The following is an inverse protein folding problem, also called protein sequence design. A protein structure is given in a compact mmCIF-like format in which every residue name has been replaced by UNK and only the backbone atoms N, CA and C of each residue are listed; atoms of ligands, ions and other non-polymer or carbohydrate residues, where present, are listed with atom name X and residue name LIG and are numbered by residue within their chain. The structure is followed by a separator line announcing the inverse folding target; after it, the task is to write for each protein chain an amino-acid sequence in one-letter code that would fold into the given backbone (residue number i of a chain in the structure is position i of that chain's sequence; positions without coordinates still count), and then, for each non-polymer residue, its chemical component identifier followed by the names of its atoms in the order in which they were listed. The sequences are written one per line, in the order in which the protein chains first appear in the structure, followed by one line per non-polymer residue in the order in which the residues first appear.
data_IF_838177052073
#
_entry.id   IF_838177052073
#
_cell.length_a   1.000
_cell.length_b   1.000
_cell.length_c   1.000
_cell.angle_alpha   90.00
_cell.angle_beta   90.00
_cell.angle_gamma   90.00
#
_symmetry.space_group_name_H-M   'P 1'
#
loop_
_entity.id
_entity.type
_entity.pdbx_description
1 polymer ?
#
# COMPACT_ATOMS: atom_id res chain seq x y z
N UNK A 1 -61.97 50.74 -36.81
CA UNK A 1 -60.93 49.50 -37.50
C UNK A 1 -60.13 49.58 -36.56
N UNK A 2 -59.98 48.38 -35.73
CA UNK A 2 -59.30 47.82 -34.97
C UNK A 2 -58.19 46.66 -35.38
N UNK A 3 -57.02 47.47 -35.45
CA UNK A 3 -55.80 46.10 -35.93
C UNK A 3 -55.93 45.39 -34.89
N UNK A 4 -56.09 43.79 -34.89
CA UNK A 4 -55.82 42.68 -34.32
C UNK A 4 -54.21 42.33 -34.32
N UNK A 5 -53.41 43.16 -33.32
CA UNK A 5 -52.14 42.53 -33.53
C UNK A 5 -51.61 41.18 -32.75
N UNK A 6 -51.02 40.19 -33.86
CA UNK A 6 -51.06 39.02 -33.83
C UNK A 6 -49.96 38.70 -32.87
N UNK A 7 -49.93 38.03 -31.27
CA UNK A 7 -48.71 38.16 -30.47
C UNK A 7 -48.43 36.49 -30.82
N UNK A 8 -47.32 35.86 -31.79
CA UNK A 8 -46.38 35.16 -31.80
C UNK A 8 -45.64 34.80 -30.18
N UNK A 9 -46.22 34.01 -29.41
CA UNK A 9 -45.61 33.17 -28.33
C UNK A 9 -44.87 31.86 -28.58
N UNK A 10 -43.65 32.22 -29.01
CA UNK A 10 -42.61 31.07 -29.25
C UNK A 10 -42.47 30.30 -28.06
N UNK A 11 -42.95 29.01 -27.87
CA UNK A 11 -42.43 27.97 -26.87
C UNK A 11 -41.08 28.17 -27.03
N UNK A 12 -39.82 28.23 -26.36
CA UNK A 12 -39.09 27.32 -26.05
C UNK A 12 -38.74 26.16 -25.09
N UNK A 13 -38.95 24.90 -25.27
CA UNK A 13 -38.86 23.80 -25.15
C UNK A 13 -37.63 23.44 -24.81
N UNK A 14 -37.11 23.89 -23.39
CA UNK A 14 -35.87 23.18 -23.20
C UNK A 14 -35.74 21.89 -22.72
N UNK A 15 -35.27 20.93 -23.45
CA UNK A 15 -35.29 19.68 -23.51
C UNK A 15 -33.94 19.57 -22.39
N UNK A 16 -34.08 19.73 -21.19
CA UNK A 16 -33.43 18.60 -20.20
C UNK A 16 -33.15 17.22 -20.50
N UNK A 17 -32.29 17.02 -21.57
CA UNK A 17 -30.86 16.11 -21.63
C UNK A 17 -30.52 15.47 -20.34
N UNK A 18 -31.36 14.49 -19.39
CA UNK A 18 -30.54 13.54 -18.32
C UNK A 18 -28.91 13.64 -19.10
N UNK A 19 -28.16 14.21 -18.60
CA UNK A 19 -26.33 13.29 -18.89
C UNK A 19 -26.18 12.14 -18.32
N UNK A 20 -26.83 11.11 -18.80
CA UNK A 20 -26.36 9.89 -18.24
C UNK A 20 -25.05 9.66 -18.22
N UNK A 21 -24.43 10.29 -17.48
CA UNK A 21 -23.30 9.67 -16.87
C UNK A 21 -23.03 8.36 -16.62
N UNK A 22 -23.08 7.68 -17.88
CA UNK A 22 -22.20 6.22 -18.13
C UNK A 22 -21.12 6.24 -17.18
N UNK A 23 -21.52 5.36 -16.06
CA UNK A 23 -20.20 5.12 -15.07
C UNK A 23 -19.92 3.87 -15.97
N UNK A 24 -19.12 4.00 -16.87
CA UNK A 24 -18.19 2.72 -17.08
C UNK A 24 -17.48 1.70 -16.13
N UNK A 25 -18.52 0.58 -15.60
CA UNK A 25 -18.45 -0.01 -14.74
C UNK A 25 -16.59 -0.68 -15.40
N UNK A 26 -15.54 0.07 -14.50
CA UNK A 26 -14.35 0.04 -14.87
C UNK A 26 -14.19 -1.55 -14.33
N UNK A 27 -14.26 -2.37 -15.13
CA UNK A 27 -14.01 -3.91 -14.40
C UNK A 27 -12.34 -4.69 -13.62
N UNK A 28 -12.80 -4.58 -12.64
CA UNK A 28 -11.61 -4.84 -11.69
C UNK A 28 -11.05 -6.15 -11.63
N UNK A 29 -9.84 -7.03 -12.20
CA UNK A 29 -9.99 -8.45 -12.01
C UNK A 29 -8.92 -8.25 -10.67
N UNK A 30 -9.52 -8.91 -10.27
CA UNK A 30 -9.11 -9.34 -8.34
C UNK A 30 -8.90 -10.56 -8.63
N UNK A 31 -8.42 -11.32 -9.96
CA UNK A 31 -8.00 -12.53 -9.55
C UNK A 31 -6.76 -12.63 -10.23
N UNK A 32 -5.63 -13.13 -9.58
CA UNK A 32 -4.35 -13.89 -10.35
C UNK A 32 -4.14 -14.95 -10.38
N UNK A 33 -4.02 -15.55 -11.80
CA UNK A 33 -4.08 -17.02 -12.23
C UNK A 33 -2.48 -17.79 -11.97
N UNK A 34 -2.76 -18.61 -11.97
CA UNK A 34 -1.35 -19.16 -11.14
C UNK A 34 -1.71 -20.64 -10.98
N UNK A 35 -0.45 -21.26 -10.12
CA UNK A 35 -0.25 -22.26 -9.34
C UNK A 35 -1.20 -22.38 -8.16
N UNK A 36 -1.59 -21.25 -7.69
CA UNK A 36 -2.27 -21.33 -6.52
C UNK A 36 -3.50 -19.47 -6.80
N UNK A 37 -4.38 -20.05 -7.03
CA UNK A 37 -5.47 -18.83 -7.29
C UNK A 37 -5.75 -18.29 -6.47
N UNK A 38 -5.16 -16.87 -6.33
CA UNK A 38 -4.77 -16.16 -5.77
C UNK A 38 -6.16 -15.21 -6.00
N UNK A 39 -7.08 -14.84 -4.76
CA UNK A 39 -7.85 -13.47 -4.82
C UNK A 39 -7.55 -12.10 -3.95
N UNK A 40 -7.70 -11.22 -4.62
CA UNK A 40 -7.16 -9.66 -3.40
C UNK A 40 -8.47 -9.05 -3.55
N UNK A 41 -8.22 -8.46 -1.96
CA UNK A 41 -9.27 -7.84 -1.71
C UNK A 41 -9.51 -6.96 -2.56
N UNK A 42 -10.56 -6.03 -1.73
CA UNK A 42 -11.28 -4.15 -2.53
C UNK A 42 -10.41 -3.79 -1.44
N UNK A 43 -9.43 -2.43 -2.24
CA UNK A 43 -9.19 -2.20 -3.36
C UNK A 43 -8.69 -2.35 -4.59
N UNK A 44 -7.90 -3.56 -4.01
CA UNK A 44 -6.66 -3.86 -4.92
C UNK A 44 -7.33 -5.00 -5.79
N UNK A 45 -6.02 -5.44 -7.09
CA UNK A 45 -6.74 -5.88 -8.25
C UNK A 45 -5.40 -5.70 -9.53
N UNK A 46 -5.41 -6.63 -10.57
CA UNK A 46 -4.70 -6.69 -11.49
C UNK A 46 -4.73 -5.93 -13.19
N UNK A 47 -6.24 -5.17 -12.94
CA UNK A 47 -6.57 -4.46 -13.93
C UNK A 47 -6.42 -2.96 -14.17
N UNK A 48 -6.27 -2.22 -15.02
CA UNK A 48 -6.54 -0.48 -14.74
C UNK A 48 -7.54 -0.10 -14.19
N UNK A 49 -8.63 -1.10 -13.93
CA UNK A 49 -10.00 -0.96 -13.50
C UNK A 49 -9.86 -0.61 -11.60
N UNK A 50 -8.62 -1.25 -11.44
CA UNK A 50 -9.04 -1.26 -9.85
C UNK A 50 -8.22 -0.27 -9.14
N UNK A 51 -8.60 0.08 -8.23
CA UNK A 51 -8.57 1.46 -7.67
C UNK A 51 -6.92 1.59 -6.80
N UNK A 52 -6.52 0.45 -6.80
CA UNK A 52 -5.00 -0.25 -6.11
C UNK A 52 -4.15 -0.91 -7.61
N UNK A 53 -3.61 -0.87 -8.42
CA UNK A 53 -3.18 -2.21 -9.01
C UNK A 53 -1.47 -2.62 -8.55
N UNK A 54 -2.11 -4.02 -8.67
CA UNK A 54 -0.84 -4.55 -8.53
C UNK A 54 -0.09 -5.70 -9.67
N UNK A 55 0.43 -6.42 -9.52
CA UNK A 55 0.97 -7.21 -11.07
C UNK A 55 1.07 -8.39 -10.60
N UNK A 56 0.81 -9.26 -11.98
CA UNK A 56 0.48 -10.22 -11.49
C UNK A 56 1.22 -11.37 -12.56
N UNK A 57 2.08 -12.13 -12.00
CA UNK A 57 3.43 -12.92 -12.61
C UNK A 57 2.64 -14.28 -13.47
N UNK A 58 3.26 -15.34 -14.25
CA UNK A 58 2.54 -16.26 -14.60
C UNK A 58 2.53 -17.57 -13.98
N UNK A 59 3.52 -17.23 -12.94
CA UNK A 59 3.08 -18.15 -11.62
C UNK A 59 2.20 -18.35 -10.70
N UNK A 60 1.73 -17.13 -10.79
CA UNK A 60 0.70 -17.24 -9.70
C UNK A 60 1.28 -15.73 -8.84
N UNK A 61 2.29 -14.95 -8.76
CA UNK A 61 2.69 -14.37 -7.50
C UNK A 61 2.22 -12.52 -7.81
N UNK A 62 1.78 -12.58 -7.04
CA UNK A 62 1.65 -10.98 -6.65
C UNK A 62 2.46 -10.27 -6.41
N UNK A 63 2.73 -9.09 -6.95
CA UNK A 63 3.81 -7.90 -6.84
C UNK A 63 3.53 -6.55 -6.91
N UNK A 64 4.54 -5.73 -6.05
CA UNK A 64 4.29 -4.17 -6.40
C UNK A 64 5.65 -3.85 -6.90
N UNK A 65 5.82 -3.60 -8.14
CA UNK A 65 7.22 -3.23 -8.52
C UNK A 65 7.65 -4.61 -8.95
N UNK A 66 8.68 -4.80 -8.76
CA UNK A 66 9.26 -6.39 -8.42
C UNK A 66 9.09 -6.61 -7.44
N UNK A 67 8.99 -6.56 -6.25
CA UNK A 67 8.61 -7.15 -4.79
C UNK A 67 7.54 -7.95 -4.82
N UNK A 68 7.35 -8.99 -3.94
CA UNK A 68 6.51 -10.09 -3.97
C UNK A 68 5.58 -9.48 -2.69
N UNK A 69 4.31 -9.85 -2.87
CA UNK A 69 3.37 -9.29 -1.76
C UNK A 69 3.18 -10.45 -0.77
N UNK A 70 3.18 -10.61 0.24
CA UNK A 70 3.04 -11.40 1.33
C UNK A 70 1.86 -11.99 1.53
N UNK A 71 1.34 -10.37 2.05
CA UNK A 71 0.05 -10.26 2.69
C UNK A 71 -0.33 -8.96 2.56
N UNK A 72 -2.24 -9.26 2.35
CA UNK A 72 -2.42 -7.81 2.62
C UNK A 72 -3.66 -7.80 3.17
N UNK A 73 -3.42 -6.68 4.64
CA UNK A 73 -4.37 -6.14 5.69
C UNK A 73 -5.56 -5.39 5.28
N UNK A 74 -6.63 -5.03 6.24
CA UNK A 74 -7.51 -3.81 6.05
C UNK A 74 -6.31 -2.26 6.22
N UNK A 75 -5.34 -2.41 6.74
CA UNK A 75 -4.44 -1.12 7.24
C UNK A 75 -3.34 -0.97 6.37
N UNK A 76 -2.42 -2.28 5.74
CA UNK A 76 -1.70 -2.04 5.38
C UNK A 76 -0.91 -3.28 4.38
N UNK A 77 0.06 -3.64 4.10
CA UNK A 77 0.46 -4.41 3.08
C UNK A 77 1.96 -5.12 3.47
N UNK A 78 1.93 -6.01 3.62
CA UNK A 78 3.37 -6.97 3.80
C UNK A 78 4.15 -6.99 2.20
N UNK A 79 5.72 -6.76 2.24
CA UNK A 79 6.10 -6.74 0.69
C UNK A 79 7.62 -7.44 1.30
N UNK A 80 7.70 -8.83 0.59
CA UNK A 80 9.22 -9.09 0.82
C UNK A 80 10.39 -7.87 0.00
N UNK A 81 11.49 -7.72 1.04
CA UNK A 81 12.22 -7.15 0.56
C UNK A 81 13.51 -8.14 1.18
N UNK A 82 14.07 -9.26 0.42
CA UNK A 82 14.99 -10.00 0.78
C UNK A 82 16.46 -9.15 0.20
N UNK A 83 17.26 -9.34 1.13
CA UNK A 83 18.36 -8.99 1.67
C UNK A 83 19.15 -9.37 -0.34
N UNK A 84 19.65 -8.69 -0.88
CA UNK A 84 20.01 -8.32 -1.83
C UNK A 84 21.42 -7.48 -2.16
N UNK A 85 22.58 -7.67 -2.32
CA UNK A 85 23.84 -6.72 -2.83
C UNK A 85 23.54 -6.11 -4.06
N UNK A 86 23.94 -4.83 -4.21
CA UNK A 86 23.95 -4.24 -5.26
C UNK A 86 22.68 -4.21 -5.94
N UNK A 87 21.44 -4.06 -5.26
CA UNK A 87 19.97 -3.51 -5.60
C UNK A 87 20.22 -2.02 -5.42
N UNK A 88 19.92 -1.45 -7.05
CA UNK A 88 20.05 0.23 -6.71
C UNK A 88 19.20 0.91 -5.81
N UNK A 89 19.20 1.74 -5.10
CA UNK A 89 18.45 2.34 -4.16
C UNK A 89 17.32 3.14 -4.91
N UNK A 90 16.99 3.10 -5.77
CA UNK A 90 15.95 3.87 -7.12
C UNK A 90 14.88 2.42 -7.11
N UNK A 91 15.43 1.13 -6.36
CA UNK A 91 14.03 0.15 -6.56
C UNK A 91 13.50 0.76 -5.15
N UNK A 92 13.80 1.27 -4.42
CA UNK A 92 12.94 1.70 -3.16
C UNK A 92 11.83 3.20 -3.78
N UNK A 93 11.85 3.37 -5.02
CA UNK A 93 10.58 4.06 -5.46
C UNK A 93 9.43 3.25 -5.87
N UNK A 94 9.79 2.10 -6.20
CA UNK A 94 8.48 1.06 -6.83
C UNK A 94 7.52 0.83 -5.12
N UNK A 95 7.89 0.98 -4.36
CA UNK A 95 7.40 1.11 -2.91
C UNK A 95 6.92 2.19 -2.38
N UNK A 96 6.74 3.38 -3.23
CA UNK A 96 5.96 4.64 -2.73
C UNK A 96 5.38 4.99 -3.84
N UNK A 97 4.09 4.14 -4.07
CA UNK A 97 2.93 4.48 -5.14
C UNK A 97 1.68 5.73 -4.85
N UNK A 98 1.35 6.07 -6.09
CA UNK A 98 0.22 6.98 -5.98
C UNK A 98 -1.05 6.62 -4.10
N UNK A 99 -0.89 5.19 -3.98
CA UNK A 99 -2.07 4.48 -2.97
C UNK A 99 -1.07 3.95 -2.29
N UNK A 100 -0.02 3.83 -1.91
CA UNK A 100 0.65 3.20 -0.76
C UNK A 100 2.28 3.62 -0.66
N UNK A 101 2.58 3.43 0.34
CA UNK A 101 4.18 3.93 1.19
C UNK A 101 4.42 3.33 2.50
N UNK A 102 5.82 3.19 1.98
CA UNK A 102 6.42 2.46 3.58
C UNK A 102 6.18 3.04 4.98
N UNK A 103 5.34 2.24 5.53
CA UNK A 103 4.93 2.82 7.15
C UNK A 103 6.62 3.34 7.87
N UNK A 104 6.40 4.22 8.70
CA UNK A 104 7.71 4.95 9.74
C UNK A 104 8.04 3.80 10.70
N UNK A 105 7.36 2.67 11.06
CA UNK A 105 7.56 1.72 11.49
C UNK A 105 8.78 0.62 11.04
N UNK A 106 9.28 0.95 9.94
CA UNK A 106 9.88 0.03 9.18
C UNK A 106 11.19 0.97 9.14
N UNK A 107 12.20 0.02 9.48
CA UNK A 107 13.97 0.09 9.26
C UNK A 107 13.90 -0.04 7.71
N UNK A 108 14.71 0.78 6.98
CA UNK A 108 15.21 0.66 5.59
C UNK A 108 16.92 0.63 5.67
N UNK A 109 17.48 -0.74 5.03
CA UNK A 109 18.76 -1.20 5.32
C UNK A 109 18.82 -0.22 3.38
N UNK A 110 20.61 0.10 4.00
CA UNK A 110 20.70 0.60 2.64
C UNK A 110 22.57 0.71 2.72
N UNK A 111 23.22 0.27 1.41
CA UNK A 111 24.27 0.51 1.38
C UNK A 111 24.95 1.77 0.59
N UNK A 112 26.62 2.00 1.17
CA UNK A 112 27.29 2.97 0.45
C UNK A 112 26.40 4.80 0.86
N UNK A 113 26.26 5.00 1.32
CA UNK A 113 25.79 6.29 1.92
C UNK A 113 26.67 7.08 2.08
N UNK A 114 26.03 8.33 1.49
CA UNK A 114 27.26 9.70 2.22
C UNK A 114 26.90 10.30 3.33
N UNK A 115 25.57 10.24 3.62
CA UNK A 115 25.04 10.35 5.22
C UNK A 115 24.87 9.13 5.59
N UNK A 116 25.98 8.42 6.71
CA UNK A 116 25.22 6.92 7.58
C UNK A 116 24.50 8.05 9.01
N UNK A 117 23.01 7.57 8.27
CA UNK A 117 22.33 7.63 9.92
C UNK A 117 22.10 5.81 10.74
N UNK A 118 21.89 5.60 11.42
CA UNK A 118 21.76 4.21 11.98
C UNK A 118 20.64 4.87 13.19
N UNK A 119 19.52 5.19 12.53
CA UNK A 119 17.97 5.38 13.54
C UNK A 119 17.16 4.51 13.85
N UNK A 120 17.82 2.93 13.28
CA UNK A 120 16.86 1.87 13.71
C UNK A 120 17.84 0.78 14.47
N UNK A 121 17.20 0.07 15.56
CA UNK A 121 18.20 -0.86 16.48
C UNK A 121 17.15 -2.31 15.95
N UNK A 122 18.49 -2.87 15.44
CA UNK A 122 18.43 -4.26 15.24
C UNK A 122 19.40 -5.22 15.88
N UNK A 123 18.61 -6.04 16.80
CA UNK A 123 19.35 -7.23 17.69
C UNK A 123 20.71 -7.65 16.45
N UNK A 124 21.50 -7.77 17.72
CA UNK A 124 22.98 -8.73 16.80
C UNK A 124 22.57 -9.77 16.64
N UNK A 125 21.64 -10.70 17.17
CA UNK A 125 21.21 -12.41 16.77
C UNK A 125 19.99 -12.21 16.25
N UNK A 126 19.29 -11.67 15.29
CA UNK A 126 18.58 -11.05 14.53
C UNK A 126 19.69 -10.62 12.82
N UNK A 127 20.60 -9.82 13.49
CA UNK A 127 21.24 -9.65 12.28
C UNK A 127 21.97 -10.82 11.69
N UNK A 128 22.88 -11.76 12.82
CA UNK A 128 23.37 -13.17 12.54
C UNK A 128 22.82 -13.95 12.27
N UNK A 129 21.54 -14.55 12.28
CA UNK A 129 20.76 -15.30 11.71
C UNK A 129 20.18 -15.09 10.48
N UNK A 130 20.07 -13.45 9.99
CA UNK A 130 18.96 -13.29 8.53
C UNK A 130 19.96 -12.93 7.48
N UNK A 131 21.33 -12.05 7.91
CA UNK A 131 22.15 -11.39 6.84
C UNK A 131 23.77 -11.88 7.35
N UNK A 132 23.67 -12.80 7.75
CA UNK A 132 25.48 -13.37 7.70
C UNK A 132 25.99 -13.98 6.27
N UNK A 133 25.04 -15.15 6.30
CA UNK A 133 25.32 -15.67 5.17
C UNK A 133 25.21 -15.02 3.46
N UNK A 134 24.88 -14.36 3.52
CA UNK A 134 24.65 -13.23 2.18
C UNK A 134 26.47 -12.99 1.70
N UNK A 135 26.48 -14.32 0.81
CA UNK A 135 27.81 -13.84 0.29
C UNK A 135 27.93 -12.49 -1.33
N UNK A 136 27.84 -11.59 -0.12
CA UNK A 136 28.07 -10.15 -0.91
C UNK A 136 29.35 -9.97 -1.69
N UNK A 137 29.95 -10.41 -2.48
CA UNK A 137 31.58 -10.69 -3.68
C UNK A 137 32.08 -9.43 -3.16
N UNK A 138 30.50 -8.44 -2.98
CA UNK A 138 31.06 -6.52 -3.10
C UNK A 138 31.60 -6.39 -1.46
N UNK A 139 30.92 -6.88 -0.75
CA UNK A 139 31.69 -6.62 0.80
C UNK A 139 33.20 -7.08 1.23
N UNK A 140 33.55 -7.78 0.10
CA UNK A 140 34.55 -8.68 0.45
C UNK A 140 36.19 -7.69 0.31
N UNK A 141 36.18 -6.69 -0.38
CA UNK A 141 37.34 -6.09 -0.19
C UNK A 141 36.95 -5.13 0.89
N UNK A 142 37.91 -5.83 2.20
CA UNK A 142 38.10 -5.48 3.60
C UNK A 142 38.58 -4.22 3.73
N UNK A 143 39.35 -3.34 2.46
CA UNK A 143 39.22 -1.79 2.92
C UNK A 143 38.26 -0.94 2.26
N UNK A 144 37.35 -1.20 1.47
CA UNK A 144 36.14 -0.48 1.78
C UNK A 144 35.56 -0.35 3.04
N UNK A 145 35.40 0.41 4.15
CA UNK A 145 34.51 0.80 5.40
C UNK A 145 32.98 0.93 4.94
N UNK A 146 32.81 -0.07 3.86
CA UNK A 146 31.10 -0.27 3.59
C UNK A 146 30.45 -0.08 4.84
N UNK A 147 29.69 0.68 5.78
CA UNK A 147 29.03 0.64 6.60
C UNK A 147 27.96 0.26 5.97
N UNK A 148 26.84 -0.47 6.62
CA UNK A 148 25.57 -0.94 6.66
C UNK A 148 24.59 0.64 6.89
N UNK A 149 24.01 1.26 6.74
CA UNK A 149 23.29 2.29 7.09
C UNK A 149 21.48 1.94 7.24
N UNK A 150 21.06 2.27 8.17
CA UNK A 150 19.37 1.30 8.63
C UNK A 150 19.24 2.96 9.17
N UNK A 151 17.93 3.21 8.07
CA UNK A 151 16.75 4.58 8.34
C UNK A 151 15.55 4.01 8.62
N UNK A 152 15.02 4.41 9.74
CA UNK A 152 14.10 4.56 10.34
C UNK A 152 13.22 6.07 10.68
N UNK A 153 11.86 5.94 10.14
CA UNK A 153 11.17 7.37 10.59
C UNK A 153 10.14 7.55 11.49
N UNK A 154 10.32 9.21 11.59
CA UNK A 154 9.85 9.61 13.19
C UNK A 154 8.14 8.41 13.06
N UNK A 155 8.43 7.78 14.47
CA UNK A 155 6.79 6.96 15.19
C UNK A 155 5.65 8.26 15.18
N UNK A 156 5.90 9.15 15.24
CA UNK A 156 4.80 10.16 15.12
C UNK A 156 4.21 10.88 14.02
N UNK A 157 4.91 10.17 12.64
CA UNK A 157 4.26 10.49 11.28
C UNK A 157 3.94 8.79 10.68
N UNK A 158 2.57 8.44 10.28
CA UNK A 158 2.34 7.21 9.52
C UNK A 158 3.44 6.85 8.81
N UNK A 159 3.54 7.51 7.81
CA UNK A 159 4.43 7.23 6.88
C UNK A 159 6.21 7.36 6.98
N UNK A 160 7.00 7.08 6.07
CA UNK A 160 8.73 7.10 6.17
C UNK A 160 8.80 8.75 5.45
N UNK A 161 9.57 9.55 5.69
CA UNK A 161 10.18 10.44 4.65
C UNK A 161 11.21 10.24 3.71
N UNK A 162 10.14 10.00 2.13
CA UNK A 162 10.88 9.93 1.04
C UNK A 162 12.21 10.40 0.81
N UNK A 163 12.11 12.02 1.09
CA UNK A 163 13.39 12.92 0.69
C UNK A 163 14.37 12.48 2.23
N UNK A 164 13.95 12.13 3.15
CA UNK A 164 15.17 12.05 4.08
C UNK A 164 15.85 11.24 3.49
N UNK A 165 15.40 9.82 3.17
CA UNK A 165 15.99 8.97 2.74
C UNK A 165 16.94 8.99 1.16
N UNK A 166 16.32 9.52 0.27
CA UNK A 166 16.94 10.06 -0.58
C UNK A 166 18.42 10.91 -0.03
N UNK A 167 18.07 12.17 0.67
CA UNK A 167 19.24 12.80 1.30
C UNK A 167 20.45 12.34 1.41
N UNK A 168 20.33 11.36 2.51
CA UNK A 168 21.45 10.19 2.41
C UNK A 168 22.31 9.92 1.37
N UNK A 169 21.79 9.57 0.49
CA UNK A 169 22.72 9.14 -1.00
C UNK A 169 23.17 8.07 -0.68
N UNK A 170 22.71 7.37 -1.02
CA UNK A 170 23.07 5.88 -0.74
C UNK A 170 22.70 5.35 -2.01
N UNK A 171 23.82 4.55 -2.69
CA UNK A 171 24.03 3.51 -4.11
C UNK A 171 23.00 2.62 -4.13
N UNK A 172 23.09 1.90 -2.69
CA UNK A 172 21.86 0.53 -2.82
C UNK A 172 21.43 0.35 -1.87
N UNK A 173 20.51 -0.50 -1.89
CA UNK A 173 19.01 -1.25 -1.39
C UNK A 173 18.78 -2.57 -0.78
N UNK A 174 19.53 -2.91 0.29
CA UNK A 174 20.05 -3.93 0.51
C UNK A 174 18.78 -4.79 1.08
N UNK A 175 17.96 -4.47 1.92
CA UNK A 175 16.68 -4.78 2.45
C UNK A 175 16.05 -4.49 3.38
N UNK A 176 14.92 -4.53 4.23
CA UNK A 176 13.72 -3.66 4.91
C UNK A 176 14.00 -5.04 6.67
N UNK A 177 13.63 -4.18 7.56
CA UNK A 177 13.28 -4.81 8.67
C UNK A 177 11.77 -3.66 9.25
N UNK A 178 11.08 -4.41 9.64
CA UNK A 178 9.58 -4.08 9.90
C UNK A 178 9.14 -4.29 11.42
N UNK A 179 8.53 -3.25 12.49
CA UNK A 179 8.43 -3.32 13.61
C UNK A 179 7.33 -3.75 14.09
N UNK A 180 6.88 -4.61 15.24
CA UNK A 180 5.44 -4.77 15.71
C UNK A 180 5.16 -4.84 16.94
N UNK A 181 4.93 -3.55 17.33
CA UNK A 181 4.50 -3.94 19.03
C UNK A 181 3.33 -4.11 18.50
N UNK A 182 3.76 -5.43 19.60
CA UNK A 182 2.88 -6.55 20.06
C UNK A 182 1.83 -6.44 21.26
N UNK A 183 0.86 -5.88 21.35
CA UNK A 183 -0.04 -5.32 22.64
C UNK A 183 -0.45 -3.90 23.18
N UNK A 184 -0.98 -3.75 24.14
CA UNK A 184 -1.43 -2.16 25.13
C UNK A 184 -0.71 -2.41 26.42
N UNK A 185 0.28 -3.25 26.35
CA UNK A 185 1.77 -3.86 27.35
C UNK A 185 2.74 -4.00 26.63
N UNK A 186 3.88 -2.98 26.05
CA UNK A 186 4.80 -2.85 25.52
C UNK A 186 6.42 -4.05 25.58
N UNK A 187 5.61 -4.95 25.65
CA UNK A 187 6.45 -6.25 26.51
C UNK A 187 7.37 -7.42 25.56
N UNK A 188 6.85 -7.02 23.87
CA UNK A 188 7.29 -7.67 22.80
C UNK A 188 6.99 -6.50 21.86
N UNK A 189 8.68 -6.34 21.08
CA UNK A 189 8.26 -6.15 19.65
C UNK A 189 9.35 -7.33 19.06
N UNK A 190 7.90 -7.78 17.73
CA UNK A 190 8.57 -8.59 16.65
C UNK A 190 9.23 -7.85 15.79
N UNK A 191 9.99 -8.12 15.34
CA UNK A 191 11.08 -7.82 13.89
C UNK A 191 10.77 -8.97 13.25
N UNK A 192 10.08 -8.68 11.77
CA UNK A 192 9.50 -9.04 10.76
C UNK A 192 10.99 -8.64 10.25
N UNK A 193 12.04 -9.53 9.47
CA UNK A 193 12.73 -9.21 8.62
C UNK A 193 13.01 -9.82 7.28
N UNK A 194 13.93 -9.16 6.35
CA UNK A 194 13.18 -9.37 4.84
C UNK A 194 12.10 -8.69 3.94
N UNK A 195 11.81 -7.88 4.73
CA UNK A 195 10.16 -7.39 4.78
C UNK A 195 9.82 -5.63 4.69
N UNK A 196 9.11 -4.99 4.06
CA UNK A 196 8.51 -3.38 4.70
C UNK A 196 7.04 -3.49 4.41
N UNK A 197 6.83 -2.92 5.34
CA UNK A 197 5.20 -2.53 5.45
C UNK A 197 4.75 -1.28 5.13
N UNK A 198 3.80 -1.44 4.03
CA UNK A 198 3.10 -0.30 3.66
C UNK A 198 1.99 0.13 4.10
N UNK A 199 1.60 0.78 4.44
CA UNK A 199 -0.12 1.72 4.60
C UNK A 199 -0.02 2.12 3.47
N UNK A 200 -1.70 1.88 3.12
CA UNK A 200 -2.15 2.26 1.70
C UNK A 200 -3.59 3.28 1.97
N UNK A 201 -3.58 3.80 0.96
CA UNK A 201 -5.31 4.46 1.16
C UNK A 201 -5.93 4.79 -0.51
N UNK A 202 -7.24 5.12 -0.63
CA UNK A 202 -8.04 5.90 -1.86
C UNK A 202 -7.64 7.57 -1.74
N UNK A 203 -8.09 7.89 -2.88
CA UNK A 203 -7.92 9.14 -2.95
C UNK A 203 -8.98 9.71 -2.88
N UNK A 204 -9.18 11.14 -2.58
CA UNK A 204 -10.56 11.88 -2.30
C UNK A 204 -10.89 11.94 -0.90
N UNK A 205 -12.31 12.23 -0.39
CA UNK A 205 -13.05 12.11 0.61
C UNK A 205 -13.47 10.85 0.78
N UNK A 206 -14.20 10.65 2.29
CA UNK A 206 -14.49 9.43 2.94
C UNK A 206 -15.60 8.57 1.54
N UNK A 207 -15.71 8.20 1.16
CA UNK A 207 -17.49 6.92 0.57
C UNK A 207 -16.76 5.67 1.31
N UNK A 208 -17.20 5.61 2.41
CA UNK A 208 -17.46 4.30 3.46
C UNK A 208 -19.06 4.34 3.71
N UNK A 209 -19.43 2.81 4.23
CA UNK A 209 -21.13 2.52 4.24
C UNK A 209 -21.30 2.70 5.85
N UNK A 210 -22.47 3.17 5.54
CA UNK A 210 -22.86 3.42 7.06
C UNK A 210 -22.08 3.10 8.44
N UNK A 211 -21.74 1.55 8.34
CA UNK A 211 -21.26 1.08 9.88
C UNK A 211 -19.77 0.94 9.47
N UNK A 212 -19.39 1.80 8.69
CA UNK A 212 -17.74 1.40 8.62
C UNK A 212 -17.10 2.90 9.65
N UNK A 213 -15.98 2.87 10.10
CA UNK A 213 -15.36 4.01 10.59
C UNK A 213 -14.35 4.34 9.07
N UNK A 214 -14.34 5.68 9.16
CA UNK A 214 -13.58 6.19 7.91
C UNK A 214 -12.13 7.10 8.45
N UNK A 215 -11.28 6.04 8.54
CA UNK A 215 -9.86 7.14 8.92
C UNK A 215 -9.22 7.73 7.68
N UNK A 216 -8.76 9.33 7.77
CA UNK A 216 -8.56 10.05 6.86
C UNK A 216 -7.34 9.87 6.85
N UNK A 217 -6.04 9.87 5.77
CA UNK A 217 -4.93 9.68 5.43
C UNK A 217 -4.17 10.85 4.20
N UNK A 218 -3.18 11.22 5.01
CA UNK A 218 -2.77 12.27 4.08
C UNK A 218 -1.76 11.39 3.34
N UNK A 219 -1.47 11.62 1.68
CA UNK A 219 -0.66 11.44 1.25
C UNK A 219 0.73 11.62 1.17
N UNK A 220 2.02 10.87 1.77
CA UNK A 220 3.31 11.26 1.73
C UNK A 220 3.75 11.79 1.04
N UNK A 221 3.33 11.48 -0.56
CA UNK A 221 4.05 12.03 -1.67
C UNK A 221 3.59 13.39 -2.22
N UNK A 222 2.43 13.86 -1.66
CA UNK A 222 1.55 14.92 -2.70
C UNK A 222 0.90 15.25 -1.46
N UNK A 223 0.42 15.25 -0.48
CA UNK A 223 0.24 15.66 0.19
C UNK A 223 -1.92 15.86 0.76
N UNK A 224 -1.85 15.51 -0.51
CA UNK A 224 -3.40 14.85 -1.21
C UNK A 224 -4.13 14.41 -0.20
N UNK A 225 -5.63 14.06 0.07
CA UNK A 225 -6.10 13.61 0.98
C UNK A 225 -6.73 12.48 0.57
N UNK A 226 -6.64 11.58 1.57
CA UNK A 226 -7.00 10.36 1.31
C UNK A 226 -7.60 9.21 2.27
N UNK A 227 -8.12 8.30 2.21
CA UNK A 227 -8.89 7.64 2.79
C UNK A 227 -9.03 6.05 3.53
N UNK A 228 -9.31 5.37 4.31
CA UNK A 228 -9.77 4.09 4.44
C UNK A 228 -10.79 3.82 5.44
N UNK A 229 -11.63 2.72 4.95
CA UNK A 229 -12.54 2.22 5.62
C UNK A 229 -12.25 0.77 6.13
N UNK A 230 -13.34 0.81 7.39
CA UNK A 230 -13.37 -0.36 7.86
C UNK A 230 -14.61 -0.63 9.22
N UNK A 231 -15.27 -1.54 8.29
CA UNK A 231 -16.36 -2.08 9.98
C UNK A 231 -16.30 -1.67 11.28
N UNK A 232 -17.29 -1.02 11.50
CA UNK A 232 -17.12 -1.83 13.29
C UNK A 232 -16.97 -2.61 13.80
N UNK A 233 -16.49 -2.80 14.56
CA UNK A 233 -16.29 -4.18 15.16
C UNK A 233 -17.45 -4.85 15.48
N UNK A 234 -16.97 -6.17 15.21
CA UNK A 234 -18.49 -7.25 15.40
C UNK A 234 -18.79 -7.17 13.68
N UNK A 235 -19.00 -6.43 12.95
CA UNK A 235 -19.70 -6.32 11.55
C UNK A 235 -18.48 -6.50 10.95
N UNK A 236 -18.65 -7.91 9.58
CA UNK A 236 -18.35 -7.91 8.44
C UNK A 236 -18.53 -6.96 7.36
N UNK A 237 -16.86 -7.18 6.62
CA UNK A 237 -16.94 -6.25 4.76
C UNK A 237 -15.60 -5.76 5.05
N UNK A 238 -15.74 -4.79 4.15
CA UNK A 238 -14.38 -4.28 3.15
C UNK A 238 -14.67 -2.75 4.07
N UNK A 239 -15.79 -2.21 4.02
CA UNK A 239 -16.07 -0.62 4.61
C UNK A 239 -16.46 -0.02 3.61
N UNK A 240 -16.16 -0.30 2.50
CA UNK A 240 -16.17 0.47 1.14
C UNK A 240 -18.50 0.63 0.56
N UNK A 241 -18.88 1.58 -0.03
CA UNK A 241 -19.59 1.96 -0.33
C UNK A 241 -19.48 0.85 -1.31
N UNK A 242 -18.28 1.25 -2.65
CA UNK A 242 -18.05 0.57 -3.95
C UNK A 242 -18.34 -0.80 -3.95
N UNK A 243 -17.92 -1.55 -2.43
CA UNK A 243 -17.80 -3.02 -2.71
C UNK A 243 -18.58 -3.43 -1.90
N UNK A 244 -18.15 -4.44 -0.93
CA UNK A 244 -19.20 -5.41 -0.01
C UNK A 244 -19.63 -4.48 1.05
N UNK A 245 -18.92 -3.66 1.20
CA UNK A 245 -19.85 -2.86 2.42
C UNK A 245 -19.42 -3.29 4.02
N UNK A 246 -20.00 -3.02 4.80
CA UNK A 246 -20.33 -3.34 6.26
C UNK A 246 -22.01 -3.98 6.32
N UNK A 247 -21.96 -5.38 6.33
CA UNK A 247 -23.14 -6.17 6.84
C UNK A 247 -22.91 -7.39 7.67
N UNK A 248 -24.01 -7.74 7.97
CA UNK A 248 -23.78 -9.01 9.22
C UNK A 248 -22.90 -10.34 8.52
N UNK A 249 -22.12 -11.04 9.12
CA UNK A 249 -21.31 -11.70 9.15
C UNK A 249 -22.35 -13.11 8.31
N UNK A 250 -22.21 -13.01 7.20
CA UNK A 250 -22.87 -14.46 6.36
C UNK A 250 -22.09 -15.26 7.18
N UNK A 251 -23.04 -16.53 7.80
CA UNK A 251 -22.31 -17.57 8.50
C UNK A 251 -21.71 -18.28 7.32
N UNK A 252 -20.21 -18.20 6.73
CA UNK A 252 -19.37 -19.52 6.34
C UNK A 252 -20.22 -20.71 6.68
N UNK A 253 -21.45 -21.24 6.00
CA UNK A 253 -21.54 -23.09 6.30
C UNK A 253 -20.29 -23.31 5.87
N UNK A 254 -19.54 -24.51 6.85
CA UNK A 254 -18.39 -25.37 6.37
C UNK A 254 -18.82 -26.27 5.32
N UNK A 255 -19.22 -26.18 4.15
CA UNK A 255 -19.30 -26.95 3.51
C UNK A 255 -17.87 -28.76 3.40
N UNK A 256 -17.08 -28.30 4.13
CA UNK A 256 -16.37 -28.83 4.17
C UNK A 256 -16.26 -30.21 5.58
N UNK A 257 -17.54 -30.43 5.82
CA UNK A 257 -17.18 -31.50 6.94
C UNK A 257 -18.38 -32.75 6.37
N UNK A 258 -17.32 -33.80 5.85
CA UNK A 258 -17.47 -34.88 5.29
C UNK A 258 -16.20 -35.43 5.14
#
# INVERSE_FOLDING_TARGET
MIKLQNLLIVFVSISFSPSIISQKLINCTRSCPGAQFIFVPYPFGFSSGCQIQLNCTADGSVLIGEFPVQQINPDGLTVGLPAMCGRPVDSLSHLNGEHYAPVSTNGILMENCMDQKNNCIIAATTWGTSFEDLNCSVIQDRRSNRSLSCYSGDTTRMFLDHENITNMGCQYLFSGVASEISGNNSEGVSLDVQVVKLGWWLKGSCDCSGDAVCTKILSPSDGSDGYRCRCKSGIDGDGYTASSGCGEAKEVVDVFKN
#
